data_IF_304383538630
#
_entry.id   IF_304383538630
#
_cell.length_a   1.000
_cell.length_b   1.000
_cell.length_c   1.000
_cell.angle_alpha   90.00
_cell.angle_beta   90.00
_cell.angle_gamma   90.00
#
_symmetry.space_group_name_H-M   'P 1'
#
loop_
_entity.id
_entity.type
_entity.pdbx_description
1 polymer ?
#
# COMPACT_ATOMS: atom_id res chain seq x y z
N UNK A 1 17.87 -16.19 -8.07
CA UNK A 1 16.88 -15.46 -7.61
C UNK A 1 15.77 -15.17 -6.86
N UNK A 2 16.75 -14.68 -5.71
CA UNK A 2 15.03 -15.08 -4.49
C UNK A 2 14.27 -13.57 -4.37
N UNK A 3 13.28 -14.01 -5.68
CA UNK A 3 12.25 -13.06 -5.56
C UNK A 3 11.07 -13.60 -4.53
N UNK A 4 10.89 -12.67 -3.65
CA UNK A 4 9.26 -12.81 -3.03
C UNK A 4 8.22 -12.71 -3.75
N UNK A 5 7.41 -14.11 -3.92
CA UNK A 5 6.47 -13.82 -4.45
C UNK A 5 5.06 -13.53 -4.02
N UNK A 6 4.89 -13.56 -2.97
CA UNK A 6 3.86 -13.27 -1.97
C UNK A 6 3.99 -13.51 -0.59
N UNK A 7 3.49 -11.90 0.38
CA UNK A 7 3.33 -11.52 1.57
C UNK A 7 2.15 -11.38 2.06
N UNK A 8 1.76 -12.37 2.40
CA UNK A 8 0.17 -12.42 3.74
C UNK A 8 0.33 -12.09 4.82
N UNK A 9 -0.47 -10.96 4.99
CA UNK A 9 -0.48 -10.48 6.35
C UNK A 9 -1.80 -11.18 6.78
N UNK A 10 -1.73 -11.16 8.15
CA UNK A 10 -2.69 -12.22 8.96
C UNK A 10 -2.75 -13.87 9.00
N UNK A 11 -2.69 -13.75 10.66
CA UNK A 11 -2.04 -15.26 10.94
C UNK A 11 -3.68 -15.49 11.16
N UNK A 12 -4.60 -16.76 10.96
CA UNK A 12 -5.48 -17.16 11.58
C UNK A 12 -5.26 -17.39 12.85
N UNK A 13 -6.30 -17.48 14.02
CA UNK A 13 -6.73 -17.71 15.13
C UNK A 13 -6.00 -18.98 15.47
N UNK A 14 -5.83 -20.43 14.84
CA UNK A 14 -6.22 -21.72 14.89
C UNK A 14 -4.77 -21.85 14.58
N UNK A 15 -4.18 -23.05 15.10
CA UNK A 15 -3.50 -24.00 14.35
C UNK A 15 -3.81 -24.21 12.87
N UNK A 16 -2.62 -24.51 12.29
CA UNK A 16 -2.74 -24.20 10.63
C UNK A 16 -1.41 -25.08 10.21
N UNK A 17 -2.24 -26.66 9.66
CA UNK A 17 -1.00 -27.04 9.12
C UNK A 17 -0.74 -26.37 7.73
N UNK A 18 0.48 -26.82 7.40
CA UNK A 18 1.38 -26.73 6.09
C UNK A 18 0.53 -27.50 5.04
N UNK A 19 -0.05 -27.26 4.26
CA UNK A 19 -0.35 -28.35 2.98
C UNK A 19 0.33 -27.68 1.59
N UNK A 20 1.40 -28.87 1.23
CA UNK A 20 1.86 -28.05 -0.53
C UNK A 20 1.07 -29.49 -1.27
N UNK A 21 0.22 -28.61 -1.91
CA UNK A 21 -0.13 -28.98 -2.86
C UNK A 21 0.17 -29.28 -4.77
N UNK A 22 0.32 -30.50 -5.03
CA UNK A 22 0.80 -30.51 -6.62
C UNK A 22 -0.10 -30.68 -7.28
N UNK A 23 -0.68 -30.19 -8.15
CA UNK A 23 -1.97 -29.80 -8.81
C UNK A 23 -1.14 -30.35 -10.03
N UNK A 24 -1.87 -31.76 -11.10
CA UNK A 24 -1.59 -31.98 -12.80
C UNK A 24 -3.53 -31.31 -12.60
N UNK A 25 -3.25 -30.53 -14.03
CA UNK A 25 -4.38 -30.03 -14.19
C UNK A 25 -4.70 -31.14 -16.00
N UNK A 26 -5.81 -31.80 -15.72
CA UNK A 26 -5.98 -32.93 -16.47
C UNK A 26 -6.84 -32.59 -17.20
N UNK A 27 -7.37 -30.89 -17.67
CA UNK A 27 -7.81 -30.70 -18.41
C UNK A 27 -6.88 -30.01 -19.74
N UNK A 28 -5.78 -29.90 -19.47
CA UNK A 28 -4.63 -29.00 -20.60
C UNK A 28 -3.74 -29.95 -21.47
N UNK A 29 -4.12 -31.18 -21.53
CA UNK A 29 -4.04 -31.79 -22.71
C UNK A 29 -2.51 -31.99 -22.58
N UNK A 30 -1.68 -32.76 -21.76
CA UNK A 30 -0.54 -32.64 -21.55
C UNK A 30 -0.34 -33.93 -21.03
N UNK A 31 -0.47 -34.67 -21.93
CA UNK A 31 -0.55 -35.89 -21.40
C UNK A 31 1.11 -36.86 -21.78
N UNK A 32 1.57 -35.90 -22.53
CA UNK A 32 2.50 -36.99 -23.34
C UNK A 32 4.34 -36.42 -21.93
N UNK A 33 3.67 -36.48 -20.86
CA UNK A 33 4.90 -36.26 -20.13
C UNK A 33 5.38 -37.32 -19.50
N UNK A 34 6.88 -37.73 -19.87
CA UNK A 34 7.40 -38.75 -19.00
C UNK A 34 7.57 -38.61 -17.33
N UNK A 35 6.93 -39.33 -16.82
CA UNK A 35 6.93 -39.60 -15.50
C UNK A 35 7.74 -40.62 -14.61
N UNK A 36 9.00 -39.97 -13.64
CA UNK A 36 8.40 -39.09 -13.02
C UNK A 36 8.84 -37.66 -13.02
N UNK A 37 7.87 -36.78 -12.62
CA UNK A 37 8.70 -35.30 -12.66
C UNK A 37 9.62 -35.23 -11.15
N UNK A 38 10.78 -34.54 -11.28
CA UNK A 38 10.84 -34.21 -9.98
C UNK A 38 11.16 -33.07 -9.73
N UNK A 39 10.35 -32.29 -8.60
CA UNK A 39 10.25 -30.90 -7.87
C UNK A 39 10.79 -30.32 -6.59
N UNK A 40 12.02 -29.83 -6.99
CA UNK A 40 13.27 -29.88 -5.78
C UNK A 40 12.34 -28.46 -5.12
N UNK A 41 12.28 -28.83 -3.76
CA UNK A 41 11.87 -27.87 -2.74
C UNK A 41 13.39 -27.61 -1.73
N UNK A 42 14.02 -26.53 -1.87
CA UNK A 42 15.26 -26.71 -1.15
C UNK A 42 15.48 -26.11 0.06
N UNK A 43 14.14 -25.57 0.48
CA UNK A 43 14.12 -25.31 1.90
C UNK A 43 12.40 -25.02 2.11
N UNK A 44 11.97 -25.17 3.01
CA UNK A 44 10.60 -24.41 3.73
C UNK A 44 10.84 -23.88 5.14
N UNK A 45 10.75 -22.39 5.32
CA UNK A 45 11.18 -21.66 6.30
C UNK A 45 9.79 -21.27 6.93
N UNK A 46 9.30 -21.96 8.36
CA UNK A 46 7.90 -21.60 9.05
C UNK A 46 8.78 -20.47 10.07
N UNK A 47 8.20 -19.39 10.42
CA UNK A 47 8.58 -18.77 11.68
C UNK A 47 7.86 -18.27 12.14
N UNK A 48 7.85 -19.03 13.73
CA UNK A 48 7.14 -18.55 14.76
C UNK A 48 7.33 -17.64 15.50
N UNK A 49 6.65 -16.67 16.00
CA UNK A 49 6.86 -15.55 16.64
C UNK A 49 7.15 -15.75 17.88
N UNK A 50 8.06 -15.21 18.55
CA UNK A 50 8.60 -15.39 19.84
C UNK A 50 7.91 -15.25 21.10
N UNK A 51 7.95 -15.56 22.34
CA UNK A 51 6.77 -15.15 23.40
C UNK A 51 7.38 -13.57 23.76
N UNK A 52 6.78 -12.80 23.69
CA UNK A 52 7.37 -11.36 24.13
C UNK A 52 7.74 -10.63 22.73
N UNK A 53 7.34 -11.35 21.58
CA UNK A 53 7.74 -10.39 20.46
C UNK A 53 6.84 -9.25 20.13
N UNK A 54 6.63 -8.26 20.72
CA UNK A 54 6.09 -6.91 20.44
C UNK A 54 6.64 -6.36 19.09
N UNK A 55 5.38 -6.93 18.04
CA UNK A 55 5.77 -6.11 16.79
C UNK A 55 6.76 -5.07 16.99
N UNK A 56 7.98 -4.75 16.79
CA UNK A 56 8.95 -3.40 17.15
C UNK A 56 7.66 -2.68 16.54
N UNK A 57 7.32 -1.60 17.03
CA UNK A 57 6.51 -0.97 16.53
C UNK A 57 7.34 -0.19 15.13
N UNK A 58 6.77 -0.99 14.18
CA UNK A 58 7.88 -0.67 13.19
C UNK A 58 7.36 0.30 12.87
N UNK A 59 8.74 1.33 12.70
CA UNK A 59 8.57 2.55 12.05
C UNK A 59 7.14 3.02 11.42
N UNK A 60 6.11 3.28 11.50
CA UNK A 60 5.71 3.52 11.31
C UNK A 60 5.27 4.68 10.29
N UNK A 61 6.46 5.48 10.31
CA UNK A 61 6.40 6.58 9.87
C UNK A 61 7.01 6.65 8.36
N UNK A 62 6.16 7.49 7.89
CA UNK A 62 6.85 7.07 6.34
C UNK A 62 6.50 8.82 5.63
N UNK A 63 7.73 9.14 4.93
CA UNK A 63 7.57 10.13 3.95
C UNK A 63 7.42 9.66 2.67
N UNK A 64 6.16 9.85 1.74
CA UNK A 64 5.74 9.74 0.74
C UNK A 64 6.02 10.33 -0.34
N UNK A 65 7.21 10.22 -1.01
CA UNK A 65 7.21 10.57 -2.40
C UNK A 65 6.84 10.36 -3.63
N UNK A 66 6.17 11.07 -4.74
CA UNK A 66 6.02 10.71 -6.10
C UNK A 66 7.21 10.61 -7.08
N UNK A 67 6.69 9.74 -7.72
CA UNK A 67 7.78 8.96 -8.64
C UNK A 67 7.94 10.05 -9.83
N UNK A 68 7.01 10.63 -10.17
CA UNK A 68 7.45 11.85 -11.04
C UNK A 68 8.05 13.32 -10.94
N UNK A 69 7.51 13.52 -10.02
CA UNK A 69 7.72 14.97 -9.64
C UNK A 69 9.01 14.92 -8.20
N UNK A 70 8.88 14.42 -7.52
CA UNK A 70 10.29 13.90 -6.50
C UNK A 70 9.56 14.99 -5.26
N UNK A 71 8.13 15.10 -5.48
CA UNK A 71 7.85 16.12 -4.25
C UNK A 71 7.12 14.70 -2.77
N UNK A 72 6.88 15.31 -2.11
CA UNK A 72 6.24 14.49 -0.78
C UNK A 72 4.89 14.66 -0.70
N UNK A 73 4.16 14.24 -0.10
CA UNK A 73 3.02 14.31 0.46
C UNK A 73 2.86 15.42 2.01
N UNK A 74 2.28 16.02 2.23
CA UNK A 74 2.15 17.00 3.07
C UNK A 74 0.69 17.29 3.66
N UNK A 75 0.19 17.74 4.88
CA UNK A 75 -1.02 18.62 5.25
C UNK A 75 -0.74 20.43 5.20
N UNK A 76 -1.23 20.82 4.94
CA UNK A 76 -1.24 22.22 5.02
C UNK A 76 -2.30 22.51 5.86
N UNK A 77 -1.98 23.52 7.10
CA UNK A 77 -2.93 24.08 7.80
C UNK A 77 -3.85 25.07 7.22
N UNK A 78 -5.19 24.98 7.70
CA UNK A 78 -6.15 25.53 7.05
C UNK A 78 -6.25 24.93 5.76
N UNK A 79 -5.90 23.87 5.32
CA UNK A 79 -6.36 23.52 3.82
C UNK A 79 -7.01 22.20 4.19
N UNK A 80 -8.19 21.95 3.79
CA UNK A 80 -9.07 20.89 3.45
C UNK A 80 -8.19 19.52 2.80
N UNK A 81 -7.50 19.81 1.47
CA UNK A 81 -7.10 19.11 0.98
C UNK A 81 -5.20 18.83 1.24
N UNK A 82 -5.19 17.84 0.64
CA UNK A 82 -3.42 17.38 0.77
C UNK A 82 -2.93 17.69 -0.44
N UNK A 83 -1.67 18.61 0.04
CA UNK A 83 -0.72 19.09 -0.92
C UNK A 83 0.27 18.14 -1.19
N UNK A 84 1.26 18.32 -2.44
CA UNK A 84 2.94 17.48 -2.09
C UNK A 84 3.36 18.77 -2.62
N UNK A 85 4.75 18.62 -1.81
CA UNK A 85 5.84 19.73 -2.71
C UNK A 85 7.14 19.25 -1.57
N UNK A 86 7.83 20.03 -1.99
CA UNK A 86 9.13 20.02 -1.41
C UNK A 86 8.78 19.92 0.51
N UNK A 87 9.87 19.15 1.08
CA UNK A 87 10.03 18.81 2.38
C UNK A 87 10.76 20.50 3.19
N UNK A 88 10.19 21.08 4.00
CA UNK A 88 10.84 22.19 4.42
C UNK A 88 10.69 22.40 6.06
N UNK A 89 11.42 22.99 6.63
CA UNK A 89 11.48 22.98 8.48
C UNK A 89 9.80 23.43 8.38
N UNK A 90 8.87 24.05 8.06
CA UNK A 90 7.68 24.31 8.05
C UNK A 90 6.55 23.37 8.23
N UNK A 91 6.85 22.01 7.20
CA UNK A 91 5.98 21.18 6.56
C UNK A 91 6.70 19.94 7.13
N UNK A 92 7.61 19.92 7.42
CA UNK A 92 7.82 18.28 7.98
C UNK A 92 7.42 17.75 8.79
N UNK A 93 6.82 17.84 10.15
CA UNK A 93 5.55 17.43 10.99
C UNK A 93 4.41 16.72 10.57
N UNK A 94 4.40 17.78 9.23
CA UNK A 94 2.89 17.23 8.37
C UNK A 94 3.13 16.33 7.08
N UNK A 95 4.24 15.82 7.03
CA UNK A 95 4.72 15.46 6.35
C UNK A 95 5.03 13.92 6.41
N UNK A 96 4.56 13.82 7.61
CA UNK A 96 5.02 12.58 7.80
C UNK A 96 3.78 11.27 8.34
N UNK A 97 3.57 10.25 7.74
CA UNK A 97 2.69 9.13 7.56
C UNK A 97 2.74 8.07 7.92
N UNK A 98 0.97 7.49 8.39
CA UNK A 98 1.64 5.86 9.23
C UNK A 98 0.06 5.42 8.31
N UNK A 99 0.73 3.91 7.99
CA UNK A 99 -0.06 2.80 7.65
C UNK A 99 -0.97 1.82 8.48
N UNK A 100 -2.11 2.29 8.81
CA UNK A 100 -2.61 1.05 9.11
C UNK A 100 -3.76 0.56 8.58
N UNK A 101 -4.22 -0.82 8.98
CA UNK A 101 -4.88 -1.84 7.90
C UNK A 101 -6.15 -2.36 8.52
N UNK A 102 -6.87 -2.08 7.37
CA UNK A 102 -8.36 -2.54 7.66
C UNK A 102 -9.20 -3.53 6.80
N UNK A 103 -9.28 -5.00 6.92
CA UNK A 103 -10.00 -5.87 6.01
C UNK A 103 -9.39 -5.98 4.11
N UNK A 104 -7.82 -5.69 4.82
CA UNK A 104 -6.86 -5.82 3.52
C UNK A 104 -6.74 -4.85 2.96
N UNK A 105 -6.84 -3.43 3.11
CA UNK A 105 -7.31 -2.36 2.74
C UNK A 105 -6.10 -1.55 3.69
N UNK A 106 -5.13 -0.36 3.08
CA UNK A 106 -4.87 0.62 3.99
C UNK A 106 -5.19 1.51 4.05
N UNK A 107 -5.09 2.16 5.58
CA UNK A 107 -5.52 3.62 5.62
C UNK A 107 -4.22 4.35 5.59
N UNK A 108 -3.86 5.56 4.83
CA UNK A 108 -2.90 6.75 5.13
C UNK A 108 -3.17 7.43 6.59
N UNK A 109 -2.56 7.97 7.46
CA UNK A 109 -2.75 8.65 8.88
C UNK A 109 -1.98 9.40 8.58
N UNK A 110 -2.26 10.95 8.86
CA UNK A 110 -0.92 11.30 9.33
C UNK A 110 -1.07 11.54 10.54
N UNK A 111 0.47 11.77 10.93
CA UNK A 111 1.25 11.58 12.29
C UNK A 111 0.70 12.67 13.13
N UNK A 112 0.95 14.23 12.78
CA UNK A 112 0.74 15.10 13.38
C UNK A 112 -0.86 15.40 13.38
N UNK A 113 -1.86 15.48 12.45
CA UNK A 113 -2.74 15.87 12.96
C UNK A 113 -3.72 14.13 13.40
N UNK A 114 -3.54 13.29 13.03
CA UNK A 114 -4.22 11.93 13.07
C UNK A 114 -5.16 11.79 12.14
N UNK A 115 -5.35 12.73 11.38
CA UNK A 115 -6.32 12.61 10.45
C UNK A 115 -5.67 11.52 8.67
N UNK A 116 -6.86 10.92 8.29
CA UNK A 116 -6.83 9.79 7.14
C UNK A 116 -6.70 10.55 5.98
N UNK A 117 -6.12 9.95 5.07
CA UNK A 117 -6.23 10.56 3.69
C UNK A 117 -7.57 9.50 3.09
N UNK A 118 -8.36 10.75 2.14
CA UNK A 118 -9.74 10.34 2.24
C UNK A 118 -10.60 11.17 0.51
N UNK A 119 -11.51 10.60 0.16
CA UNK A 119 -12.53 11.06 -1.16
C UNK A 119 -13.69 11.26 -0.99
N UNK A 120 -14.03 11.44 0.59
CA UNK A 120 -15.90 11.71 0.66
C UNK A 120 -16.60 12.74 0.25
N UNK A 121 -15.90 13.60 -0.21
CA UNK A 121 -16.52 15.16 -0.36
C UNK A 121 -16.66 15.03 -2.49
N UNK A 122 -16.10 13.45 -2.39
CA UNK A 122 -15.79 13.35 -4.29
C UNK A 122 -15.80 14.89 -5.16
N UNK A 123 -14.79 15.69 -4.19
CA UNK A 123 -13.85 17.03 -5.17
C UNK A 123 -12.81 16.64 -6.67
N UNK A 124 -12.68 15.44 -6.90
CA UNK A 124 -11.40 15.41 -7.58
C UNK A 124 -10.54 15.17 -6.76
N UNK A 125 -10.25 15.72 -5.89
CA UNK A 125 -9.12 15.54 -4.85
C UNK A 125 -9.24 15.46 -3.61
N UNK A 126 -7.88 14.58 -3.21
CA UNK A 126 -7.62 13.57 -2.29
C UNK A 126 -7.90 15.15 -0.74
N UNK A 127 -8.20 14.84 -0.09
CA UNK A 127 -8.89 15.33 1.39
C UNK A 127 -7.91 14.47 2.33
N UNK A 128 -8.51 15.22 3.77
CA UNK A 128 -7.68 14.92 5.32
C UNK A 128 -9.05 15.02 6.11
N UNK A 129 -8.89 14.24 6.96
CA UNK A 129 -10.04 14.50 8.10
C UNK A 129 -9.89 13.09 9.23
N UNK A 130 -10.96 13.72 10.11
CA UNK A 130 -10.98 12.56 11.59
C UNK A 130 -12.17 11.77 10.64
N UNK A 131 -12.08 11.02 9.61
CA UNK A 131 -13.46 10.53 9.17
C UNK A 131 -13.40 8.78 10.04
N UNK A 132 -14.25 7.95 10.38
CA UNK A 132 -14.27 6.90 10.46
C UNK A 132 -13.57 5.74 9.52
N UNK A 133 -12.86 4.67 10.33
CA UNK A 133 -11.76 3.72 9.76
C UNK A 133 -12.79 2.81 8.66
N UNK A 134 -13.88 2.75 9.08
CA UNK A 134 -14.94 1.88 8.42
C UNK A 134 -15.17 2.31 7.10
N UNK A 135 -14.71 3.61 6.76
CA UNK A 135 -15.36 4.71 5.25
C UNK A 135 -14.47 3.84 4.02
N UNK A 136 -15.47 3.57 3.26
CA UNK A 136 -14.39 3.06 1.93
C UNK A 136 -13.55 4.07 1.39
N UNK A 137 -14.57 5.72 1.58
CA UNK A 137 -13.29 6.67 0.85
C UNK A 137 -11.95 6.65 1.16
N UNK A 138 -11.26 6.50 2.40
CA UNK A 138 -10.20 6.25 3.20
C UNK A 138 -9.20 5.08 3.37
N UNK A 139 -10.05 3.99 2.27
CA UNK A 139 -9.50 2.93 2.18
C UNK A 139 -8.61 2.42 0.71
N UNK A 140 -7.83 1.77 0.82
CA UNK A 140 -7.05 1.94 -0.26
C UNK A 140 -6.13 0.96 -0.66
N UNK A 141 -5.79 0.40 -1.91
CA UNK A 141 -5.65 -1.11 -2.01
C UNK A 141 -4.20 -0.32 -2.27
N UNK A 142 -2.82 -1.20 -2.11
CA UNK A 142 -1.31 -0.88 -2.48
C UNK A 142 -1.17 -2.43 -3.68
N UNK A 143 -0.92 -1.23 -5.11
CA UNK A 143 -0.90 -2.10 -5.68
C UNK A 143 0.69 -1.51 -6.46
N UNK A 144 1.02 -2.81 -6.51
CA UNK A 144 2.12 -2.74 -6.96
C UNK A 144 2.89 -2.65 -8.50
N UNK A 145 4.00 -1.38 -8.61
CA UNK A 145 3.97 -1.20 -9.55
C UNK A 145 5.68 -0.80 -10.18
N UNK A 146 6.79 -1.42 -10.90
CA UNK A 146 7.95 -1.08 -10.97
C UNK A 146 8.98 -0.84 -9.87
N UNK A 147 8.64 -1.09 -8.39
CA UNK A 147 9.14 -0.92 -7.50
C UNK A 147 8.25 0.23 -6.52
N UNK A 148 7.50 0.62 -7.14
CA UNK A 148 6.48 2.15 -6.03
C UNK A 148 5.00 1.03 -6.21
N UNK A 149 4.23 2.05 -5.37
CA UNK A 149 2.92 1.43 -4.79
C UNK A 149 2.13 2.70 -5.92
N UNK A 150 1.36 1.90 -6.26
CA UNK A 150 0.10 2.89 -6.53
C UNK A 150 -1.66 2.44 -5.35
N UNK A 151 -1.86 3.90 -4.82
CA UNK A 151 -3.02 3.41 -3.82
C UNK A 151 -4.54 3.71 -4.80
N UNK A 152 -5.16 2.79 -4.85
CA UNK A 152 -6.33 2.58 -5.07
C UNK A 152 -7.21 2.52 -4.66
N UNK A 153 -8.24 3.26 -4.49
CA UNK A 153 -9.61 3.91 -3.70
C UNK A 153 -10.61 2.44 -3.66
N UNK A 154 -10.63 2.00 -2.15
CA UNK A 154 -11.80 0.77 -1.98
C UNK A 154 -13.31 1.18 -2.65
N UNK A 155 -13.71 2.45 -2.39
CA UNK A 155 -15.36 3.35 -3.11
C UNK A 155 -14.94 2.88 -4.12
N UNK A 156 -13.87 3.57 -5.21
CA UNK A 156 -13.82 3.85 -6.25
C UNK A 156 -12.70 3.27 -7.25
N UNK A 157 -12.45 1.52 -6.93
CA UNK A 157 -11.84 0.79 -7.65
C UNK A 157 -10.81 1.25 -8.77
N UNK A 158 -11.29 2.48 -9.71
CA UNK A 158 -10.44 3.09 -10.44
C UNK A 158 -9.86 3.97 -10.78
N UNK A 159 -9.40 4.44 -9.42
CA UNK A 159 -9.35 6.04 -8.76
C UNK A 159 -7.93 5.70 -8.24
N UNK A 160 -7.09 5.82 -8.00
CA UNK A 160 -5.69 6.22 -7.93
C UNK A 160 -5.52 7.62 -7.40
N UNK A 161 -4.59 7.69 -6.45
CA UNK A 161 -3.91 9.29 -5.79
C UNK A 161 -3.06 9.87 -7.16
N UNK A 162 -2.80 10.79 -7.49
CA UNK A 162 -2.27 11.48 -9.01
C UNK A 162 -1.92 13.15 -8.46
N UNK A 163 -0.72 12.64 -9.53
CA UNK A 163 -0.37 14.55 -9.76
C UNK A 163 -0.19 15.07 -10.85
N UNK A 164 -1.12 14.32 -11.86
CA UNK A 164 -1.69 15.47 -12.72
C UNK A 164 -2.17 16.55 -13.63
N UNK A 165 -2.16 17.32 -12.45
CA UNK A 165 -2.56 18.59 -12.87
C UNK A 165 -1.17 19.68 -12.71
N UNK A 166 -0.18 19.04 -11.69
CA UNK A 166 0.97 19.61 -11.16
C UNK A 166 1.18 20.88 -10.37
N UNK A 167 -0.49 20.94 -9.96
CA UNK A 167 -1.02 22.37 -8.99
C UNK A 167 -0.44 22.18 -7.30
N UNK A 168 0.19 21.22 -7.22
CA UNK A 168 0.71 20.92 -6.13
C UNK A 168 -0.33 20.51 -4.82
N UNK A 169 -1.31 20.50 -5.60
CA UNK A 169 -2.51 19.51 -4.84
C UNK A 169 -3.01 18.14 -5.09
N UNK A 170 -3.09 17.10 -4.20
CA UNK A 170 -3.30 15.89 -4.71
C UNK A 170 -4.69 15.65 -5.18
N UNK A 171 -4.50 15.11 -6.44
CA UNK A 171 -6.06 14.40 -7.25
C UNK A 171 -5.97 12.84 -6.77
N UNK A 172 -7.25 12.52 -6.78
CA UNK A 172 -7.30 11.17 -7.61
C UNK A 172 -8.61 10.66 -8.95
N UNK A 173 -8.11 9.81 -9.74
CA UNK A 173 -8.62 10.03 -10.69
C UNK A 173 -8.34 8.32 -11.68
N UNK A 174 -8.75 7.98 -12.56
CA UNK A 174 -8.83 7.09 -13.47
C UNK A 174 -7.64 7.44 -14.23
N UNK A 175 -5.85 7.16 -14.09
CA UNK A 175 -5.10 7.09 -14.54
C UNK A 175 -4.12 5.94 -14.91
N UNK A 176 -3.23 5.90 -16.44
CA UNK A 176 -3.14 4.29 -16.45
C UNK A 176 -1.90 3.84 -15.60
N UNK A 177 -1.80 2.75 -15.11
CA UNK A 177 -1.13 2.07 -13.96
C UNK A 177 0.44 2.43 -14.57
N UNK A 178 0.85 2.84 -16.05
CA UNK A 178 2.30 3.20 -16.64
C UNK A 178 2.33 4.66 -15.63
N UNK A 179 1.90 5.76 -15.86
CA UNK A 179 1.42 6.87 -15.14
C UNK A 179 2.45 7.19 -14.03
N UNK A 180 3.95 7.48 -14.30
CA UNK A 180 4.92 7.63 -12.88
C UNK A 180 3.83 8.97 -11.72
N UNK A 181 3.15 9.62 -12.10
CA UNK A 181 2.06 10.57 -11.79
C UNK A 181 1.35 9.98 -10.42
N UNK A 182 1.20 8.87 -10.50
CA UNK A 182 0.16 8.07 -9.95
C UNK A 182 1.14 6.96 -8.88
N UNK A 183 2.79 6.76 -8.78
CA UNK A 183 3.14 5.87 -8.47
C UNK A 183 4.35 6.74 -7.55
N UNK A 184 4.47 6.51 -5.84
CA UNK A 184 4.42 6.30 -4.65
C UNK A 184 5.73 5.35 -4.21
N UNK A 185 6.50 6.01 -3.81
CA UNK A 185 8.08 5.47 -3.16
C UNK A 185 7.40 5.55 -1.28
N UNK A 186 7.30 5.02 -0.28
CA UNK A 186 7.20 4.78 1.18
C UNK A 186 8.38 4.50 1.68
N UNK A 187 8.79 5.91 1.86
CA UNK A 187 10.12 5.79 2.89
C UNK A 187 10.26 6.09 4.05
N UNK A 188 10.39 4.99 4.73
CA UNK A 188 10.68 4.69 6.33
C UNK A 188 11.64 6.34 7.06
N UNK A 189 11.12 6.82 7.80
CA UNK A 189 11.92 7.85 8.69
C UNK A 189 11.71 7.57 10.48
N UNK A 190 12.53 8.11 10.68
CA UNK A 190 12.37 7.77 12.11
C UNK A 190 11.46 9.00 13.48
#
# INVERSE_FOLDING_TARGET
DNELFKVIYGSPDYEMGTILNIYTDAGSGVHNDVWPKEWAIDYMRVWKPVDGYKESESLNNYLIRNRQTGKFLYIEENNDKVSYGDITLKNEKNAKWSKEYREGYTLLKNNETGEYLNIENQTGYIEHGKVPKTWWSAQWSEVPVDGYTRFVNRWKPNMSIHTESYEGVLQYGNVPNTYWTSQWQLIPVE
#
